data_IF_724678057366
#
_entry.id   IF_724678057366
#
_cell.length_a   1.000
_cell.length_b   1.000
_cell.length_c   1.000
_cell.angle_alpha   90.00
_cell.angle_beta   90.00
_cell.angle_gamma   90.00
#
_symmetry.space_group_name_H-M   'P 1'
#
loop_
_entity.id
_entity.type
_entity.pdbx_description
1 polymer ?
#
# COMPACT_ATOMS: atom_id res chain seq x y z
N UNK A 1 -39.64 21.51 32.19
CA UNK A 1 -37.83 21.07 32.29
C UNK A 1 -37.33 20.18 31.74
N UNK A 2 -37.94 18.75 31.95
CA UNK A 2 -37.68 17.51 31.36
C UNK A 2 -37.92 17.74 29.69
N UNK A 3 -38.18 18.63 29.50
CA UNK A 3 -38.71 18.50 27.68
C UNK A 3 -36.90 19.09 27.50
N UNK A 4 -36.88 20.12 27.57
CA UNK A 4 -35.40 20.66 27.19
C UNK A 4 -34.50 20.26 27.70
N UNK A 5 -33.90 19.44 28.39
CA UNK A 5 -33.21 18.42 28.99
C UNK A 5 -32.86 17.01 27.90
N UNK A 6 -33.82 16.77 27.37
CA UNK A 6 -34.23 15.99 26.22
C UNK A 6 -33.79 16.33 25.08
N UNK A 7 -33.75 17.59 24.76
CA UNK A 7 -33.75 18.14 23.48
C UNK A 7 -32.20 18.60 23.38
N UNK A 8 -31.69 19.04 24.43
CA UNK A 8 -30.51 19.34 24.84
C UNK A 8 -29.10 18.18 24.77
N UNK A 9 -29.90 16.92 25.14
CA UNK A 9 -28.92 16.01 25.71
C UNK A 9 -28.93 15.23 23.70
N UNK A 10 -30.16 15.35 22.99
CA UNK A 10 -29.77 15.03 21.47
C UNK A 10 -28.74 15.78 21.21
N UNK A 11 -28.72 17.32 21.10
CA UNK A 11 -27.96 18.38 20.14
C UNK A 11 -26.47 18.07 20.85
N UNK A 12 -26.16 17.43 22.25
CA UNK A 12 -25.31 17.22 22.17
C UNK A 12 -24.33 15.65 22.03
N UNK A 13 -25.20 15.07 21.87
CA UNK A 13 -25.11 13.65 20.85
C UNK A 13 -24.31 13.73 19.50
N UNK A 14 -25.38 14.81 18.74
CA UNK A 14 -25.01 15.05 17.67
C UNK A 14 -23.47 15.91 17.19
N UNK A 15 -23.51 16.63 18.49
CA UNK A 15 -22.31 17.53 17.94
C UNK A 15 -21.04 16.03 17.94
N UNK A 16 -21.27 15.07 18.73
CA UNK A 16 -19.83 14.54 19.16
C UNK A 16 -19.98 13.22 17.76
N UNK A 17 -20.48 13.76 17.08
CA UNK A 17 -20.26 12.91 15.75
C UNK A 17 -19.81 13.25 14.32
N UNK A 18 -19.17 14.84 14.44
CA UNK A 18 -19.07 15.66 13.56
C UNK A 18 -17.45 15.85 13.58
N UNK A 19 -16.93 15.65 14.17
CA UNK A 19 -15.54 15.52 14.66
C UNK A 19 -14.70 14.50 13.97
N UNK A 20 -15.06 13.50 12.91
CA UNK A 20 -14.58 12.43 12.38
C UNK A 20 -14.13 12.83 10.88
N UNK A 21 -14.36 13.94 10.49
CA UNK A 21 -14.57 13.80 9.11
C UNK A 21 -12.98 14.22 8.00
N UNK A 22 -11.89 14.84 8.79
CA UNK A 22 -10.78 15.55 8.01
C UNK A 22 -10.02 14.38 8.44
N UNK A 23 -9.08 14.33 7.55
CA UNK A 23 -7.76 13.58 7.72
C UNK A 23 -6.76 14.41 8.67
N UNK A 24 -6.93 13.33 9.59
CA UNK A 24 -6.00 13.83 10.75
C UNK A 24 -4.68 13.18 11.24
N UNK A 25 -3.94 14.22 11.62
CA UNK A 25 -2.33 13.17 11.47
C UNK A 25 -2.28 12.65 13.18
N UNK A 26 -1.67 11.34 13.06
CA UNK A 26 -1.75 10.53 13.96
C UNK A 26 -0.10 11.03 15.02
N UNK A 27 -1.04 11.23 16.30
CA UNK A 27 0.82 11.08 16.87
C UNK A 27 1.33 10.00 17.95
N UNK A 28 2.56 10.23 17.85
CA UNK A 28 3.55 8.74 18.27
C UNK A 28 2.74 7.76 19.33
N UNK A 29 1.97 8.19 20.58
CA UNK A 29 0.90 7.39 21.03
C UNK A 29 0.41 6.25 20.37
N UNK A 30 -0.79 7.11 19.82
CA UNK A 30 -1.48 6.39 19.18
C UNK A 30 -1.05 5.59 18.09
N UNK A 31 0.00 5.75 17.29
CA UNK A 31 0.91 5.32 16.42
C UNK A 31 1.62 3.66 17.16
N UNK A 32 2.12 3.91 17.75
CA UNK A 32 2.76 2.96 19.34
C UNK A 32 2.09 1.97 19.64
N UNK A 33 0.69 2.37 19.81
CA UNK A 33 -0.37 1.55 20.22
C UNK A 33 -0.77 0.63 19.57
N UNK A 34 -1.22 0.88 18.33
CA UNK A 34 -1.44 0.07 16.90
C UNK A 34 -0.62 -0.56 16.45
N UNK A 35 0.83 -0.42 16.30
CA UNK A 35 2.01 -1.03 16.40
C UNK A 35 2.26 -2.10 17.33
N UNK A 36 1.90 -2.19 18.66
CA UNK A 36 1.98 -2.81 19.85
C UNK A 36 0.78 -3.79 19.44
N UNK A 37 -0.51 -3.28 19.55
CA UNK A 37 -1.74 -3.89 19.12
C UNK A 37 -1.96 -5.29 18.19
N UNK A 38 -0.51 -4.65 16.93
CA UNK A 38 -0.49 -5.07 15.32
C UNK A 38 0.17 -6.54 15.47
N UNK A 39 1.30 -6.19 16.81
CA UNK A 39 2.59 -7.17 16.54
C UNK A 39 1.77 -8.28 17.74
N UNK A 40 1.46 -7.82 18.83
CA UNK A 40 0.33 -8.95 19.62
C UNK A 40 -0.68 -9.63 18.91
N UNK A 41 -1.38 -9.36 18.03
CA UNK A 41 -2.33 -9.80 16.98
C UNK A 41 -1.72 -10.57 15.57
N UNK A 42 -0.56 -10.77 15.53
CA UNK A 42 0.45 -11.59 14.72
C UNK A 42 1.03 -12.72 15.75
N UNK A 43 0.86 -13.70 15.81
CA UNK A 43 1.88 -14.38 16.06
C UNK A 43 3.13 -14.87 15.63
N UNK A 44 3.51 -14.74 14.23
CA UNK A 44 4.34 -14.50 13.62
C UNK A 44 5.73 -14.17 14.37
N UNK A 45 5.51 -12.84 15.20
CA UNK A 45 6.22 -12.21 15.78
C UNK A 45 6.80 -12.77 17.07
N UNK A 46 8.37 -13.38 17.46
CA UNK A 46 8.51 -13.13 19.28
C UNK A 46 8.86 -12.74 19.98
N UNK A 47 9.34 -11.41 19.49
CA UNK A 47 9.57 -10.21 20.26
C UNK A 47 8.28 -8.99 20.26
N UNK A 48 7.81 -8.21 21.23
CA UNK A 48 7.30 -7.95 21.29
C UNK A 48 7.22 -6.54 21.36
N UNK A 49 8.84 -6.14 21.46
CA UNK A 49 9.56 -5.22 21.60
C UNK A 49 9.76 -3.86 20.60
N UNK A 50 8.98 -2.82 20.77
CA UNK A 50 8.80 -1.24 19.43
C UNK A 50 10.10 -0.79 19.39
N UNK A 51 10.87 -1.01 18.38
CA UNK A 51 12.39 0.12 18.38
C UNK A 51 11.67 1.09 17.14
N UNK A 52 11.60 2.13 17.42
CA UNK A 52 11.28 3.88 16.27
C UNK A 52 12.43 4.12 15.89
N UNK A 53 12.24 3.90 14.84
CA UNK A 53 12.97 4.34 13.37
C UNK A 53 12.62 5.44 12.76
N UNK A 54 11.97 6.04 12.77
CA UNK A 54 11.18 7.19 12.29
C UNK A 54 9.96 7.49 12.27
N UNK A 55 9.60 8.99 12.37
CA UNK A 55 8.66 9.28 12.71
C UNK A 55 7.98 11.05 12.48
N UNK A 56 8.63 11.10 10.69
CA UNK A 56 8.70 11.76 10.04
C UNK A 56 7.08 12.04 9.52
N UNK A 57 6.86 11.46 8.26
CA UNK A 57 5.57 11.65 8.00
C UNK A 57 4.69 9.97 8.59
N UNK A 58 5.76 8.75 8.82
CA UNK A 58 4.68 7.58 9.08
C UNK A 58 5.91 7.18 10.24
N UNK A 59 5.20 6.47 10.72
CA UNK A 59 6.35 5.55 11.86
C UNK A 59 6.34 4.59 11.41
N UNK A 60 7.91 4.33 11.08
CA UNK A 60 8.38 3.04 11.53
C UNK A 60 8.82 2.34 12.69
N UNK A 61 8.53 1.04 13.28
CA UNK A 61 9.00 0.47 14.61
C UNK A 61 9.48 -1.10 13.69
N UNK A 62 11.03 -1.18 14.44
CA UNK A 62 11.42 -2.22 14.29
C UNK A 62 10.74 -3.22 15.53
N UNK A 63 10.73 -4.56 15.64
CA UNK A 63 9.93 -5.54 16.16
C UNK A 63 11.28 -6.28 16.72
N UNK A 64 11.55 -5.65 17.95
CA UNK A 64 13.13 -6.81 18.27
C UNK A 64 14.31 -6.37 17.22
N UNK A 65 14.86 -7.65 17.09
CA UNK A 65 15.74 -7.89 15.58
C UNK A 65 15.46 -9.09 14.51
N UNK A 66 13.79 -8.91 14.64
CA UNK A 66 13.65 -9.57 14.15
C UNK A 66 12.12 -9.56 12.64
N UNK A 67 11.81 -8.60 13.15
CA UNK A 67 10.97 -7.66 11.35
C UNK A 67 10.77 -5.98 12.04
N UNK A 68 9.71 -5.81 11.35
CA UNK A 68 9.05 -4.15 11.07
C UNK A 68 7.99 -4.15 11.35
N UNK A 69 7.37 -3.29 11.32
CA UNK A 69 5.88 -2.15 11.45
C UNK A 69 5.74 -1.06 10.77
N UNK A 70 4.92 -0.19 10.04
CA UNK A 70 4.90 0.89 9.22
C UNK A 70 3.27 1.42 9.48
N UNK A 71 3.59 2.40 10.41
CA UNK A 71 1.70 2.63 10.92
C UNK A 71 1.77 4.12 10.00
N UNK A 72 0.77 4.43 9.26
CA UNK A 72 0.84 5.43 8.69
C UNK A 72 0.50 6.84 9.74
N UNK A 73 1.16 7.87 9.37
CA UNK A 73 1.18 9.36 10.07
C UNK A 73 0.13 9.97 9.95
N UNK A 74 -1.43 9.68 9.36
CA UNK A 74 -2.34 10.45 8.81
C UNK A 74 -3.64 9.55 8.82
N UNK A 75 -4.68 9.54 9.37
CA UNK A 75 -5.68 8.86 9.00
C UNK A 75 -6.40 8.84 7.87
N UNK A 76 -5.75 9.57 6.83
CA UNK A 76 -6.32 9.11 5.49
C UNK A 76 -5.95 7.96 4.36
N UNK A 77 -4.96 7.27 4.91
CA UNK A 77 -4.03 6.41 4.86
C UNK A 77 -4.56 4.89 6.12
N UNK A 78 -4.50 3.92 5.31
CA UNK A 78 -4.51 2.43 5.89
C UNK A 78 -3.94 2.69 7.18
N UNK A 79 -4.45 1.99 8.56
CA UNK A 79 -3.46 2.25 9.35
C UNK A 79 -1.97 1.73 9.69
N UNK A 80 -2.03 0.33 9.41
CA UNK A 80 -0.82 -0.82 8.60
C UNK A 80 -0.82 -0.27 7.47
N UNK A 81 0.72 0.59 6.53
CA UNK A 81 1.12 0.57 5.53
C UNK A 81 2.12 -0.89 5.26
N UNK A 82 2.55 -0.97 5.64
CA UNK A 82 3.67 -2.21 5.79
C UNK A 82 3.92 -3.02 7.28
N UNK A 83 4.43 -4.39 6.35
CA UNK A 83 4.95 -5.00 7.54
C UNK A 83 5.67 -6.11 7.19
N UNK A 84 7.07 -6.81 7.70
CA UNK A 84 7.54 -8.20 7.82
C UNK A 84 8.13 -8.64 8.77
N UNK A 85 7.72 -9.80 9.09
CA UNK A 85 8.23 -10.40 10.03
C UNK A 85 9.80 -10.98 10.07
N UNK A 86 10.62 -10.48 8.83
CA UNK A 86 11.93 -10.69 8.50
C UNK A 86 12.74 -9.18 8.42
N UNK A 87 13.54 -9.45 8.90
CA UNK A 87 14.66 -7.70 8.99
C UNK A 87 14.37 -7.11 9.42
N UNK A 88 15.29 -6.12 9.01
CA UNK A 88 15.27 -5.05 10.75
C UNK A 88 15.61 -3.31 9.57
N UNK A 89 15.15 -2.50 9.46
CA UNK A 89 15.72 -1.32 9.39
C UNK A 89 16.78 -0.89 10.22
N UNK A 90 17.92 -0.35 9.72
CA UNK A 90 19.38 0.33 10.78
C UNK A 90 19.18 1.45 10.52
N UNK A 91 18.75 2.33 9.57
CA UNK A 91 17.64 4.01 9.66
C UNK A 91 17.35 3.78 8.19
N UNK A 92 16.78 4.87 8.11
CA UNK A 92 16.05 5.45 6.41
C UNK A 92 17.35 5.96 5.71
N UNK A 93 18.29 6.35 6.24
CA UNK A 93 19.61 6.79 5.70
C UNK A 93 20.31 5.56 4.87
N UNK A 94 20.02 4.24 5.30
CA UNK A 94 20.65 3.05 4.45
C UNK A 94 19.63 2.29 3.72
N UNK A 95 18.18 3.17 3.48
CA UNK A 95 17.18 2.23 3.16
C UNK A 95 17.21 2.48 1.58
N UNK A 96 16.89 1.16 0.85
CA UNK A 96 16.84 1.25 -0.48
C UNK A 96 15.99 1.91 -1.38
N UNK A 97 16.40 2.78 -2.33
CA UNK A 97 16.00 3.65 -2.99
C UNK A 97 14.54 3.89 -3.47
N UNK A 98 14.40 2.02 -3.51
CA UNK A 98 13.04 1.76 -4.14
C UNK A 98 11.99 2.12 -3.07
N UNK A 99 12.52 2.02 -1.20
CA UNK A 99 11.77 1.60 -0.51
C UNK A 99 11.85 3.46 0.06
N UNK A 100 13.17 4.65 -0.23
CA UNK A 100 12.64 5.24 -0.10
C UNK A 100 11.51 6.46 -1.07
N UNK A 101 11.60 5.57 -2.27
CA UNK A 101 10.93 6.77 -3.20
C UNK A 101 9.26 6.02 -2.95
N UNK A 102 8.94 4.61 -2.46
CA UNK A 102 7.55 4.28 -2.13
C UNK A 102 7.09 5.11 -0.66
N UNK A 103 7.94 4.98 0.23
CA UNK A 103 7.38 5.80 1.56
C UNK A 103 7.30 6.87 1.26
N UNK A 104 8.02 8.07 0.43
CA UNK A 104 7.83 9.33 -0.06
C UNK A 104 6.56 9.39 -0.79
N UNK A 105 5.95 8.42 -1.33
CA UNK A 105 4.97 8.44 -2.13
C UNK A 105 3.58 8.14 -1.08
N UNK A 106 4.01 7.85 -0.50
CA UNK A 106 2.76 7.87 1.07
C UNK A 106 2.53 9.43 1.31
N UNK A 107 4.05 10.07 1.35
CA UNK A 107 3.77 11.51 2.19
C UNK A 107 3.31 12.49 1.48
N UNK A 108 3.58 12.38 0.19
CA UNK A 108 3.29 13.18 -1.15
C UNK A 108 1.61 12.85 -1.00
N UNK A 109 0.84 11.96 -1.07
CA UNK A 109 -0.50 11.47 -0.49
C UNK A 109 -0.91 12.29 0.73
N UNK A 110 -0.26 12.25 1.78
CA UNK A 110 -0.82 12.86 2.89
C UNK A 110 -1.20 13.99 2.87
N UNK A 111 0.14 14.70 2.01
CA UNK A 111 0.31 16.32 2.04
C UNK A 111 -0.85 16.71 1.22
N UNK A 112 -0.98 16.17 -0.30
CA UNK A 112 -2.47 16.31 -1.01
C UNK A 112 -3.36 16.30 -0.23
N UNK A 113 -3.52 15.17 0.61
CA UNK A 113 -4.84 15.27 0.75
C UNK A 113 -5.23 16.36 1.96
N UNK A 114 -4.35 16.90 2.84
CA UNK A 114 -4.00 17.88 3.92
C UNK A 114 -4.39 18.87 3.36
N UNK A 115 -3.66 19.47 2.23
CA UNK A 115 -3.90 20.48 1.07
C UNK A 115 -5.30 20.84 0.38
N UNK A 116 -5.93 19.79 -0.06
CA UNK A 116 -6.92 20.06 -0.58
C UNK A 116 -8.33 19.50 0.39
N UNK A 117 -8.23 19.38 1.66
CA UNK A 117 -9.12 19.20 2.81
C UNK A 117 -10.02 17.15 2.64
N UNK A 118 -8.92 16.68 2.10
CA UNK A 118 -9.79 15.08 1.52
C UNK A 118 -9.76 14.10 2.61
N UNK A 119 -11.09 13.71 2.93
CA UNK A 119 -11.55 13.19 3.83
C UNK A 119 -11.08 11.80 3.82
N UNK A 120 -10.70 11.06 4.75
CA UNK A 120 -10.18 9.65 4.90
C UNK A 120 -11.86 8.79 4.44
N UNK A 121 -11.65 7.46 3.52
CA UNK A 121 -12.86 7.11 3.08
C UNK A 121 -13.57 6.35 4.21
N UNK A 122 -14.75 6.21 4.25
CA UNK A 122 -15.57 5.54 5.17
C UNK A 122 -14.61 4.47 5.34
N UNK A 123 -14.17 3.02 4.72
CA UNK A 123 -13.38 1.97 4.97
C UNK A 123 -12.30 2.15 6.05
N UNK A 124 -11.21 3.27 5.48
CA UNK A 124 -10.38 3.99 6.18
C UNK A 124 -10.54 4.32 7.48
N UNK A 125 -11.64 4.73 7.80
CA UNK A 125 -12.00 5.24 8.93
C UNK A 125 -12.81 3.79 9.96
N UNK A 126 -13.03 2.86 9.09
CA UNK A 126 -13.04 1.73 10.03
C UNK A 126 -12.28 1.02 10.38
N UNK A 127 -11.15 0.88 9.39
CA UNK A 127 -10.33 0.55 9.62
C UNK A 127 -9.40 0.85 10.64
N UNK A 128 -8.74 1.87 11.06
CA UNK A 128 -8.73 2.67 12.01
C UNK A 128 -9.30 2.38 13.55
N UNK A 129 -10.95 2.54 13.43
CA UNK A 129 -11.32 2.04 14.70
C UNK A 129 -11.11 0.75 15.02
N UNK A 130 -10.87 -0.22 14.31
CA UNK A 130 -10.91 -1.43 14.40
C UNK A 130 -9.63 -1.38 15.00
N UNK A 131 -8.61 -0.73 14.40
CA UNK A 131 -7.16 -1.06 14.58
C UNK A 131 -6.48 -0.61 16.04
N UNK A 132 -7.55 0.38 16.44
CA UNK A 132 -7.31 1.29 18.05
C UNK A 132 -7.78 0.10 19.51
N UNK A 133 -8.27 -1.12 18.46
CA UNK A 133 -9.65 -2.06 19.30
C UNK A 133 -8.67 -3.19 19.60
N UNK A 134 -7.28 -2.85 19.07
CA UNK A 134 -6.57 -4.26 18.32
C UNK A 134 -6.83 -5.22 17.26
N UNK A 135 -8.11 -5.43 16.28
CA UNK A 135 -8.31 -6.37 15.52
C UNK A 135 -7.80 -5.42 14.51
N UNK A 136 -7.44 -6.24 13.57
CA UNK A 136 -6.77 -6.21 12.26
C UNK A 136 -7.29 -7.30 11.60
N UNK A 137 -7.84 -6.71 9.77
CA UNK A 137 -8.60 -7.75 9.62
C UNK A 137 -8.01 -8.83 8.82
N UNK A 138 -8.16 -9.93 9.17
CA UNK A 138 -7.40 -11.07 8.76
C UNK A 138 -7.86 -10.89 7.27
N UNK A 139 -6.36 -10.77 6.24
CA UNK A 139 -6.74 -10.34 5.04
C UNK A 139 -8.04 -11.61 4.43
N UNK A 140 -8.74 -11.04 4.04
CA UNK A 140 -9.63 -12.32 3.73
C UNK A 140 -8.84 -12.70 2.34
N UNK A 141 -8.46 -14.10 2.96
CA UNK A 141 -8.30 -15.08 2.25
C UNK A 141 -8.80 -15.86 1.41
N UNK A 142 -10.24 -15.18 0.53
CA UNK A 142 -11.09 -15.38 -0.40
C UNK A 142 -10.04 -15.55 -1.34
N UNK A 143 -9.25 -16.51 -1.87
CA UNK A 143 -8.04 -16.71 -3.34
C UNK A 143 -9.13 -16.62 -4.31
N UNK A 144 -8.36 -15.77 -5.09
CA UNK A 144 -8.99 -15.68 -6.43
C UNK A 144 -8.37 -16.31 -7.04
N UNK A 145 -9.06 -17.01 -7.97
CA UNK A 145 -8.16 -17.85 -8.98
C UNK A 145 -7.77 -16.99 -9.77
N UNK A 146 -5.96 -17.23 -10.80
CA UNK A 146 -5.82 -16.40 -11.58
C UNK A 146 -7.16 -15.99 -12.78
N UNK A 147 -7.10 -15.04 -13.02
CA UNK A 147 -7.76 -14.85 -14.12
C UNK A 147 -7.72 -14.39 -15.60
N UNK A 148 -6.01 -14.05 -15.76
CA UNK A 148 -5.23 -14.41 -16.81
C UNK A 148 -5.29 -15.73 -17.09
N UNK A 149 -5.67 -16.33 -18.06
CA UNK A 149 -5.36 -17.82 -18.94
C UNK A 149 -3.93 -17.84 -19.45
N UNK A 150 -3.99 -16.75 -19.94
CA UNK A 150 -2.58 -16.67 -20.98
C UNK A 150 -1.38 -16.85 -20.19
N UNK A 151 -0.46 -17.67 -20.87
CA UNK A 151 0.93 -17.59 -20.36
C UNK A 151 2.46 -17.51 -21.44
N UNK A 152 1.53 -16.27 -21.82
CA UNK A 152 2.91 -15.46 -22.76
C UNK A 152 4.58 -15.37 -22.28
N UNK A 153 5.24 -15.27 -23.20
CA UNK A 153 6.76 -15.11 -23.01
C UNK A 153 7.08 -13.59 -23.44
N UNK A 154 8.56 -13.55 -23.34
CA UNK A 154 9.09 -12.35 -24.21
C UNK A 154 9.69 -12.82 -25.25
N UNK A 155 10.30 -14.16 -25.25
CA UNK A 155 11.38 -14.73 -26.26
C UNK A 155 10.38 -15.27 -27.43
N UNK A 156 11.38 -16.10 -28.32
CA UNK A 156 10.90 -16.48 -29.39
C UNK A 156 9.35 -16.85 -29.50
N UNK A 157 8.98 -16.29 -30.95
CA UNK A 157 7.46 -16.30 -31.73
C UNK A 157 6.75 -14.68 -30.87
N UNK A 158 7.23 -14.31 -29.43
CA UNK A 158 6.24 -13.75 -28.63
C UNK A 158 7.00 -11.91 -29.07
N UNK A 159 8.61 -12.24 -29.97
CA UNK A 159 9.35 -10.98 -30.18
C UNK A 159 9.29 -10.94 -32.02
N UNK A 160 8.12 -11.75 -32.74
CA UNK A 160 8.28 -11.43 -33.81
C UNK A 160 8.40 -10.22 -34.78
N UNK A 161 7.62 -9.52 -33.98
CA UNK A 161 7.68 -8.11 -34.31
C UNK A 161 8.32 -6.94 -34.05
N UNK A 162 9.44 -7.33 -32.34
CA UNK A 162 10.67 -6.60 -32.32
C UNK A 162 11.57 -6.70 -32.91
N UNK A 163 12.29 -5.48 -32.85
CA UNK A 163 13.38 -5.30 -34.12
C UNK A 163 15.02 -6.26 -33.99
N UNK A 164 15.68 -6.74 -35.40
CA UNK A 164 16.35 -7.21 -35.10
C UNK A 164 17.61 -7.13 -34.16
N UNK A 165 18.12 -7.95 -33.47
CA UNK A 165 19.37 -7.68 -32.68
C UNK A 165 20.67 -8.24 -33.85
N UNK A 166 21.53 -7.23 -34.34
CA UNK A 166 22.70 -7.51 -35.50
C UNK A 166 24.12 -7.61 -34.18
N UNK A 167 24.12 -8.65 -34.11
CA UNK A 167 25.53 -8.31 -33.19
C UNK A 167 26.17 -10.10 -33.08
N UNK A 168 27.15 -10.45 -32.47
CA UNK A 168 27.71 -11.44 -32.46
C UNK A 168 26.97 -12.44 -31.33
N UNK A 169 27.00 -13.77 -31.54
CA UNK A 169 25.78 -14.90 -31.08
C UNK A 169 25.65 -14.35 -29.69
N UNK A 170 26.57 -13.92 -28.73
CA UNK A 170 26.35 -13.56 -27.44
C UNK A 170 25.30 -12.36 -26.95
N UNK A 171 25.25 -11.12 -28.06
CA UNK A 171 24.65 -10.55 -28.23
C UNK A 171 22.88 -10.15 -28.78
N UNK A 172 23.35 -11.41 -29.93
CA UNK A 172 21.88 -11.51 -30.65
C UNK A 172 20.77 -11.77 -29.18
N UNK A 173 19.66 -11.23 -29.15
CA UNK A 173 18.31 -11.32 -28.21
C UNK A 173 17.57 -13.08 -28.32
N UNK A 174 16.85 -13.60 -28.46
CA UNK A 174 15.89 -14.64 -28.68
C UNK A 174 15.59 -14.42 -29.99
N UNK A 175 15.63 -15.75 -30.76
CA UNK A 175 15.94 -15.82 -32.14
C UNK A 175 15.93 -14.57 -32.89
N UNK A 176 17.31 -14.06 -32.39
CA UNK A 176 18.01 -13.14 -33.21
C UNK A 176 16.81 -11.30 -33.36
N UNK A 177 16.22 -11.51 -32.64
CA UNK A 177 15.38 -10.26 -32.05
C UNK A 177 15.87 -9.86 -30.43
N UNK A 178 15.12 -8.64 -30.23
CA UNK A 178 15.18 -8.35 -29.33
C UNK A 178 13.93 -8.73 -28.14
N UNK A 179 13.88 -8.60 -26.96
CA UNK A 179 12.94 -9.41 -26.15
C UNK A 179 11.76 -7.87 -26.27
N UNK A 180 10.20 -9.28 -26.09
CA UNK A 180 8.51 -8.03 -26.45
C UNK A 180 9.15 -7.24 -25.19
N UNK A 181 9.83 -7.25 -23.75
CA UNK A 181 9.85 -6.71 -22.46
C UNK A 181 8.48 -7.44 -21.73
N UNK A 182 9.13 -6.93 -20.47
CA UNK A 182 8.21 -7.98 -19.49
C UNK A 182 6.78 -7.04 -18.99
N UNK A 183 6.94 -5.82 -19.16
CA UNK A 183 5.76 -4.44 -18.86
C UNK A 183 4.87 -5.22 -20.51
N UNK A 184 5.46 -4.98 -21.26
CA UNK A 184 4.59 -4.86 -22.96
C UNK A 184 4.21 -6.95 -22.58
N UNK A 185 4.74 -7.77 -22.38
CA UNK A 185 3.75 -8.82 -22.23
C UNK A 185 2.68 -8.99 -21.09
N UNK A 186 2.84 -8.23 -20.17
CA UNK A 186 2.17 -8.41 -19.01
C UNK A 186 0.67 -7.26 -19.43
N UNK A 187 1.07 -6.40 -19.54
CA UNK A 187 0.04 -5.23 -20.42
C UNK A 187 -0.74 -6.09 -21.59
N UNK A 188 0.00 -6.94 -22.54
CA UNK A 188 -1.05 -7.61 -23.72
C UNK A 188 -1.83 -8.59 -22.90
N UNK A 189 -1.40 -9.79 -22.18
CA UNK A 189 -2.22 -10.65 -21.50
C UNK A 189 -3.61 -9.73 -20.56
N UNK A 190 -3.23 -8.77 -19.49
CA UNK A 190 -4.38 -7.95 -19.34
C UNK A 190 -5.42 -7.23 -20.16
N UNK A 191 -5.01 -6.87 -21.27
CA UNK A 191 -5.78 -6.38 -22.57
C UNK A 191 -6.51 -7.59 -22.87
N UNK A 192 -5.93 -8.67 -23.36
CA UNK A 192 -6.50 -9.96 -23.59
C UNK A 192 -7.43 -10.47 -22.51
N UNK A 193 -7.16 -10.54 -21.41
CA UNK A 193 -8.36 -10.42 -20.57
C UNK A 193 -9.46 -10.18 -20.65
N UNK A 194 -9.54 -8.65 -20.64
CA UNK A 194 -10.40 -7.63 -20.80
C UNK A 194 -11.01 -7.70 -21.82
N UNK A 195 -10.28 -8.36 -23.38
CA UNK A 195 -10.89 -7.94 -24.81
C UNK A 195 -10.89 -6.67 -25.08
N UNK A 196 -10.10 -5.48 -24.46
CA UNK A 196 -9.68 -4.20 -24.94
C UNK A 196 -8.64 -3.47 -24.57
N UNK A 197 -7.79 -2.74 -25.31
CA UNK A 197 -9.43 -2.18 -26.37
C UNK A 197 -9.23 -3.02 -27.89
N UNK A 198 -10.67 -3.14 -28.69
CA UNK A 198 -10.92 -3.70 -29.83
C UNK A 198 -9.92 -3.64 -30.57
N UNK A 199 -9.96 -2.69 -30.98
CA UNK A 199 -8.47 -1.72 -31.94
C UNK A 199 -7.46 -0.72 -31.29
N UNK A 200 -6.43 -0.73 -31.81
CA UNK A 200 -5.15 -0.04 -31.23
C UNK A 200 -5.32 1.54 -32.42
N UNK A 201 -5.50 2.83 -31.64
CA UNK A 201 -5.14 3.76 -32.32
C UNK A 201 -3.99 4.37 -32.31
N UNK A 202 -3.52 5.08 -33.32
CA UNK A 202 -1.98 5.64 -33.17
C UNK A 202 -0.78 4.76 -33.63
N UNK A 203 0.05 5.53 -33.83
CA UNK A 203 1.62 4.93 -33.69
C UNK A 203 2.51 5.94 -32.95
N UNK A 204 3.45 5.01 -32.27
CA UNK A 204 4.64 6.07 -31.42
C UNK A 204 6.01 5.47 -32.08
N UNK A 205 6.65 6.42 -32.78
CA UNK A 205 8.24 5.98 -33.13
C UNK A 205 9.17 6.88 -32.21
#
# INVERSE_FOLDING_TARGET
>A
MKRISLVLLLVLTTISQAFSQFATKVDENSARHIAQAFVTSHQTFKSQDLNLISDETNYIYNIGNQGFVIIAGNTVLPPVLAWSDQGVFPSLEYAPENFAFWIQHYSDMIDFAVANDIAPEARIQQQWDEAARGVFGSRNTQTVDPLVSTHWNQDCYYNEYCPETGGWWWESGPCGRAYAGCVACAMAQVMKYWDYPEHGYGSHS
#
